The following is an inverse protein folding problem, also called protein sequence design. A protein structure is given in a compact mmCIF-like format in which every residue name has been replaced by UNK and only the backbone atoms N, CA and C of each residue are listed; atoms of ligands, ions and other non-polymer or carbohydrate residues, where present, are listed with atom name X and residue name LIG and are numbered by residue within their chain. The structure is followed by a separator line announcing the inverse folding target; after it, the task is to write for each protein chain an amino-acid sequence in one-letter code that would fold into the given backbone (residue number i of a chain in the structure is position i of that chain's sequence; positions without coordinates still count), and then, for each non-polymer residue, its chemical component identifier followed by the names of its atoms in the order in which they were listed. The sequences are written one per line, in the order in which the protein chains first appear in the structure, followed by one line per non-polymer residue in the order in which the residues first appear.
data_IF_506392195982
#
_entry.id   IF_506392195982
#
_cell.length_a   1.000
_cell.length_b   1.000
_cell.length_c   1.000
_cell.angle_alpha   90.00
_cell.angle_beta   90.00
_cell.angle_gamma   90.00
#
_symmetry.space_group_name_H-M   'P 1'
#
loop_
_entity.id
_entity.type
_entity.pdbx_description
1 polymer ?
#
# COMPACT_ATOMS: atom_id res chain seq x y z
N UNK A 1 -4.16 21.31 4.76
CA UNK A 1 -4.12 21.50 3.39
C UNK A 1 -4.19 19.83 2.37
N UNK A 2 -4.74 20.30 1.26
CA UNK A 2 -4.37 19.23 0.57
C UNK A 2 -4.41 19.85 -0.85
N UNK A 3 -3.77 19.09 -2.16
CA UNK A 3 -3.54 19.88 -2.76
C UNK A 3 -3.43 18.18 -4.32
N UNK A 4 -5.07 18.30 -5.04
CA UNK A 4 -4.92 17.49 -6.17
C UNK A 4 -4.22 16.99 -7.33
N UNK A 5 -4.01 16.07 -7.61
CA UNK A 5 -3.32 15.35 -8.95
C UNK A 5 -3.84 14.28 -9.42
N UNK A 6 -3.12 13.95 -10.45
CA UNK A 6 -4.11 12.50 -11.20
C UNK A 6 -4.07 11.14 -11.25
N UNK A 7 -2.94 11.12 -10.47
CA UNK A 7 -2.53 9.22 -9.95
C UNK A 7 -1.94 9.66 -8.03
N UNK A 8 -1.92 7.69 -7.97
CA UNK A 8 -0.87 7.90 -7.13
C UNK A 8 0.23 8.04 -7.20
N UNK A 9 0.92 7.50 -8.76
CA UNK A 9 2.25 7.85 -8.37
C UNK A 9 2.30 9.82 -8.80
N UNK A 10 1.71 10.54 -9.20
CA UNK A 10 2.13 11.79 -9.01
C UNK A 10 1.78 12.37 -7.47
N UNK A 11 0.95 11.75 -6.61
CA UNK A 11 1.91 12.03 -5.09
C UNK A 11 3.19 12.23 -4.20
N UNK A 12 3.93 11.34 -5.27
CA UNK A 12 5.27 11.56 -5.42
C UNK A 12 5.88 13.04 -4.85
N UNK A 13 4.91 13.82 -5.06
CA UNK A 13 5.34 15.38 -4.89
C UNK A 13 5.52 15.17 -3.38
N UNK A 14 5.26 14.18 -2.48
CA UNK A 14 5.45 14.40 -0.73
C UNK A 14 6.78 14.26 -0.96
N UNK A 15 7.45 13.54 -1.48
CA UNK A 15 8.75 13.48 -1.31
C UNK A 15 9.56 14.60 -1.50
N UNK A 16 9.41 15.55 -2.59
CA UNK A 16 9.87 16.53 -3.17
C UNK A 16 9.36 17.55 -2.18
N UNK A 17 8.34 17.61 -1.53
CA UNK A 17 7.75 18.27 -0.43
C UNK A 17 8.39 18.07 0.66
N UNK A 18 8.69 17.10 0.87
CA UNK A 18 9.54 16.65 2.47
C UNK A 18 11.23 17.07 2.70
N UNK A 19 11.82 16.77 1.35
CA UNK A 19 13.04 17.83 0.58
C UNK A 19 12.95 18.73 0.69
N UNK A 20 11.96 19.20 0.62
CA UNK A 20 12.16 21.12 0.29
C UNK A 20 12.06 21.56 1.89
N UNK A 21 10.64 20.71 2.54
CA UNK A 21 10.80 21.58 4.03
C UNK A 21 11.96 21.10 4.73
N UNK A 22 12.62 19.91 4.86
CA UNK A 22 13.33 19.80 5.99
C UNK A 22 15.08 19.99 5.61
N UNK A 23 15.02 20.46 4.00
CA UNK A 23 16.93 20.62 3.46
C UNK A 23 17.37 19.19 4.05
N UNK A 24 16.99 18.42 3.51
CA UNK A 24 17.64 16.87 3.73
C UNK A 24 17.19 15.92 2.13
N UNK A 25 17.98 15.01 2.08
CA UNK A 25 18.06 13.94 0.65
C UNK A 25 17.51 12.73 0.94
N UNK A 26 17.57 11.92 2.10
CA UNK A 26 17.39 10.90 2.50
C UNK A 26 15.89 10.03 2.76
N UNK A 27 15.46 9.14 2.30
CA UNK A 27 13.70 8.94 2.43
C UNK A 27 13.83 7.29 2.69
N UNK A 28 13.42 6.93 3.84
CA UNK A 28 13.04 5.49 3.91
C UNK A 28 11.80 5.08 3.40
N UNK A 29 12.02 3.82 2.81
CA UNK A 29 10.58 3.00 2.37
C UNK A 29 10.75 1.75 3.08
N UNK A 30 9.34 1.34 2.65
CA UNK A 30 9.60 -0.57 3.41
C UNK A 30 9.15 -1.59 1.94
N UNK A 31 10.40 -2.72 2.85
CA UNK A 31 9.79 -4.01 1.81
C UNK A 31 8.34 -4.07 1.65
N UNK A 32 7.37 -4.51 0.33
CA UNK A 32 6.26 -5.03 0.21
C UNK A 32 5.15 -3.82 0.15
N UNK A 33 5.62 -2.24 0.19
CA UNK A 33 5.24 -1.01 0.12
C UNK A 33 5.63 -0.76 -1.49
N UNK A 34 3.86 -0.75 -2.33
CA UNK A 34 4.31 0.27 -3.38
C UNK A 34 3.98 1.73 -3.50
N UNK A 35 4.41 2.42 -3.80
CA UNK A 35 4.37 4.18 -4.00
C UNK A 35 4.44 4.76 -5.24
N UNK A 36 3.56 3.81 -6.35
CA UNK A 36 3.69 3.85 -7.59
C UNK A 36 5.20 3.83 -8.47
N UNK A 37 5.61 4.25 -9.31
CA UNK A 37 6.82 3.78 -10.49
C UNK A 37 7.75 5.25 -10.77
N UNK A 38 7.63 5.88 -9.46
CA UNK A 38 8.86 7.02 -9.92
C UNK A 38 10.31 6.13 -9.44
N UNK A 39 11.35 6.60 -10.15
CA UNK A 39 12.67 5.82 -9.93
C UNK A 39 13.11 6.05 -8.91
N UNK A 40 12.54 6.89 -7.37
CA UNK A 40 13.13 6.84 -6.43
C UNK A 40 12.55 5.59 -5.65
N UNK A 41 11.65 4.76 -5.80
CA UNK A 41 10.51 4.35 -5.42
C UNK A 41 10.92 2.50 -5.61
N UNK A 42 11.82 2.27 -6.97
CA UNK A 42 12.32 1.18 -7.73
C UNK A 42 13.32 0.55 -7.17
N UNK A 43 13.88 0.08 -6.17
CA UNK A 43 14.63 0.13 -4.83
C UNK A 43 14.53 -1.31 -5.14
N UNK A 44 15.67 -2.15 -5.01
CA UNK A 44 15.75 -3.41 -4.46
C UNK A 44 15.59 -3.67 -3.21
N UNK A 45 14.68 -4.58 -2.70
CA UNK A 45 14.62 -5.25 -1.67
C UNK A 45 15.84 -6.24 -1.86
N UNK A 46 16.38 -6.10 0.66
CA UNK A 46 17.49 -6.37 0.30
C UNK A 46 17.60 -7.94 1.04
N UNK A 47 18.08 -8.44 0.98
CA UNK A 47 18.55 -10.01 1.86
C UNK A 47 18.50 -9.90 3.11
N UNK A 48 17.18 -9.02 3.75
CA UNK A 48 16.98 -9.24 5.17
C UNK A 48 18.23 -8.20 6.32
N UNK A 49 18.55 -7.48 5.02
CA UNK A 49 19.70 -6.14 6.17
C UNK A 49 18.93 -5.12 5.30
N UNK A 50 18.89 -3.97 5.56
CA UNK A 50 18.85 -2.48 5.62
C UNK A 50 19.47 -2.63 3.97
N UNK A 51 19.05 -2.22 2.92
CA UNK A 51 19.59 -2.52 1.38
C UNK A 51 20.12 -0.80 0.98
N UNK A 52 21.21 -0.31 0.94
CA UNK A 52 21.72 0.56 0.10
C UNK A 52 20.76 0.64 -1.16
N UNK A 53 20.80 2.16 -2.18
CA UNK A 53 19.84 1.99 -2.77
C UNK A 53 20.19 1.74 -4.18
N UNK A 54 19.56 0.44 -4.37
CA UNK A 54 20.59 -0.06 -5.76
C UNK A 54 18.92 -0.27 -6.64
N UNK A 55 19.35 -0.12 -7.45
CA UNK A 55 17.92 0.09 -8.50
C UNK A 55 17.51 -1.30 -8.59
N UNK A 56 15.80 -1.33 -8.85
CA UNK A 56 15.22 -2.70 -9.15
C UNK A 56 14.95 -3.18 -10.31
N UNK A 57 15.02 -2.09 -11.53
CA UNK A 57 14.07 -1.89 -12.64
C UNK A 57 15.14 -1.60 -13.40
N UNK A 58 15.40 -1.88 -14.46
CA UNK A 58 16.03 -2.03 -16.14
C UNK A 58 15.40 -0.46 -16.36
N UNK A 59 16.18 0.53 -16.69
CA UNK A 59 16.04 2.07 -16.94
C UNK A 59 16.08 2.63 -15.90
N UNK A 60 16.35 2.69 -14.37
CA UNK A 60 16.07 3.45 -13.64
C UNK A 60 17.58 3.82 -13.26
N UNK A 61 18.16 4.73 -13.28
CA UNK A 61 19.56 5.73 -12.81
C UNK A 61 19.80 4.67 -11.64
N UNK A 62 21.04 5.00 -11.21
CA UNK A 62 21.68 4.81 -10.14
C UNK A 62 21.24 5.53 -8.87
N UNK A 63 21.78 7.34 -9.29
CA UNK A 63 21.47 8.24 -9.11
C UNK A 63 20.03 8.74 -8.61
N UNK A 64 19.09 7.90 -9.01
CA UNK A 64 17.85 8.18 -8.86
C UNK A 64 16.95 7.48 -7.70
N UNK A 65 18.16 6.32 -7.43
CA UNK A 65 17.84 5.67 -6.15
C UNK A 65 18.78 5.72 -5.20
N UNK A 66 19.88 6.67 -5.04
CA UNK A 66 20.78 6.38 -4.08
C UNK A 66 20.48 6.89 -3.04
N UNK A 67 19.34 7.96 -2.68
CA UNK A 67 18.90 8.36 -1.57
C UNK A 67 17.63 8.23 -0.72
N UNK A 68 17.86 6.56 -1.45
CA UNK A 68 16.57 5.59 -0.91
C UNK A 68 16.70 4.40 -0.33
N UNK A 69 16.33 4.89 1.72
CA UNK A 69 17.03 3.82 2.05
C UNK A 69 15.46 2.55 2.44
N UNK A 70 15.70 1.36 2.51
CA UNK A 70 14.56 0.66 2.67
C UNK A 70 14.63 -0.45 4.01
N UNK A 71 13.85 -0.95 4.22
CA UNK A 71 13.62 -1.25 5.99
C UNK A 71 13.01 -2.70 5.60
N UNK A 72 12.61 -3.44 6.52
CA UNK A 72 11.78 -4.54 6.25
C UNK A 72 10.08 -3.68 7.01
N UNK A 73 9.08 -4.26 6.57
CA UNK A 73 7.73 -3.74 7.27
C UNK A 73 7.66 -4.43 8.43
N UNK A 74 7.13 -4.19 9.48
CA UNK A 74 7.39 -4.31 10.70
C UNK A 74 8.61 -4.45 11.86
N UNK A 75 9.62 -4.21 11.29
CA UNK A 75 10.95 -4.51 11.54
C UNK A 75 11.40 -2.84 12.38
N UNK A 76 11.00 -2.71 13.78
CA UNK A 76 11.53 -1.45 14.56
C UNK A 76 13.00 -1.08 14.60
N UNK A 77 13.55 -2.13 14.86
CA UNK A 77 14.89 -1.85 15.10
C UNK A 77 15.35 -1.74 13.98
N UNK A 78 15.57 -1.90 12.72
CA UNK A 78 15.86 -1.19 11.03
C UNK A 78 15.82 -0.22 11.00
N UNK A 79 14.64 0.41 11.31
CA UNK A 79 14.49 2.00 11.20
C UNK A 79 15.10 2.65 11.95
N UNK A 80 14.94 1.97 13.28
CA UNK A 80 16.26 2.64 14.63
C UNK A 80 17.53 2.98 13.96
N UNK A 81 18.15 1.72 13.63
CA UNK A 81 19.47 1.61 12.80
C UNK A 81 19.66 2.43 11.40
N UNK A 82 18.98 2.61 10.98
CA UNK A 82 19.10 3.76 9.70
C UNK A 82 18.80 5.12 10.19
N UNK A 83 18.10 5.16 11.34
CA UNK A 83 18.16 6.72 11.80
C UNK A 83 18.97 6.97 12.24
N UNK A 84 19.72 5.94 13.16
CA UNK A 84 21.10 6.66 14.03
C UNK A 84 22.56 6.47 12.87
N UNK A 85 22.27 5.09 11.70
CA UNK A 85 23.57 5.62 10.95
C UNK A 85 23.38 6.68 9.47
N UNK A 86 22.03 7.27 9.53
CA UNK A 86 21.45 8.60 8.58
C UNK A 86 21.35 9.98 9.21
N UNK A 87 21.61 9.74 10.61
CA UNK A 87 21.29 11.11 11.30
C UNK A 87 21.58 12.78 11.01
N UNK A 88 20.40 13.20 11.05
CA UNK A 88 20.51 14.51 10.23
C UNK A 88 19.96 14.42 8.47
N UNK A 89 20.21 12.96 8.17
CA UNK A 89 19.85 13.48 6.33
C UNK A 89 18.94 12.56 6.13
N UNK A 90 17.78 11.96 6.71
CA UNK A 90 16.65 11.47 6.58
C UNK A 90 15.41 12.49 6.50
N UNK A 91 14.76 12.99 4.99
CA UNK A 91 13.91 13.57 5.29
C UNK A 91 12.58 13.16 5.32
N UNK A 92 12.04 12.47 4.94
CA UNK A 92 11.22 11.55 5.01
C UNK A 92 11.02 9.87 4.96
N UNK A 93 9.98 9.55 5.87
CA UNK A 93 9.90 8.07 5.91
C UNK A 93 8.31 7.97 5.29
N UNK A 94 7.77 7.03 4.03
CA UNK A 94 6.97 6.59 3.50
C UNK A 94 6.30 5.18 3.70
N UNK A 95 5.29 4.95 3.88
CA UNK A 95 5.13 3.22 3.92
C UNK A 95 3.13 3.75 3.70
N UNK A 96 2.98 1.95 3.61
CA UNK A 96 1.42 1.32 3.66
C UNK A 96 1.07 1.36 4.71
N UNK A 97 -0.06 2.17 5.62
CA UNK A 97 -0.18 1.58 7.02
C UNK A 97 -0.74 0.22 6.98
N UNK A 98 -1.47 -0.68 6.16
CA UNK A 98 -1.25 -1.71 5.93
C UNK A 98 -0.97 -2.51 4.61
N UNK A 99 -0.13 -3.14 4.55
CA UNK A 99 0.58 -3.46 3.01
C UNK A 99 -0.39 -3.99 2.16
N UNK A 100 -0.52 -4.03 0.56
CA UNK A 100 -1.57 -3.99 0.46
C UNK A 100 -1.00 -5.37 -1.19
N UNK A 101 0.24 -4.52 -1.83
CA UNK A 101 1.12 -5.00 -2.48
C UNK A 101 2.14 -6.10 -2.61
N UNK A 102 1.81 -6.97 -1.40
CA UNK A 102 2.44 -8.20 -1.12
C UNK A 102 1.72 -8.76 -0.32
N UNK A 103 0.43 -9.27 -0.69
CA UNK A 103 -0.84 -9.28 0.02
C UNK A 103 -0.91 -8.44 1.24
N UNK A 104 -2.17 -9.22 2.10
CA UNK A 104 -2.42 -8.39 3.43
C UNK A 104 -1.57 -8.61 4.30
N UNK A 105 -0.47 -7.58 4.78
CA UNK A 105 0.51 -7.48 5.69
C UNK A 105 0.22 -6.26 6.74
N UNK A 106 -0.72 -6.71 8.18
CA UNK A 106 -1.22 -5.59 8.90
C UNK A 106 -0.02 -5.21 10.18
N UNK A 107 0.12 -3.76 10.02
CA UNK A 107 1.03 -3.54 11.19
C UNK A 107 0.74 -4.59 12.46
N UNK A 108 2.42 -4.53 13.46
CA UNK A 108 2.03 -4.73 14.54
C UNK A 108 1.45 -3.65 15.57
N UNK A 109 1.22 -4.31 16.32
CA UNK A 109 -0.06 -3.05 17.45
C UNK A 109 1.19 -1.88 17.83
N UNK A 110 2.75 -1.79 18.03
CA UNK A 110 3.53 -0.91 18.38
C UNK A 110 4.20 -0.15 16.88
N UNK A 111 3.96 -0.93 15.62
CA UNK A 111 4.64 -0.38 14.92
C UNK A 111 4.59 1.22 14.57
N UNK A 112 3.07 1.17 14.12
CA UNK A 112 3.05 2.75 13.35
C UNK A 112 2.95 3.81 14.54
N UNK A 113 3.03 3.17 15.84
CA UNK A 113 3.06 4.70 16.80
C UNK A 113 4.64 4.54 16.92
N UNK A 114 5.40 3.25 17.18
CA UNK A 114 7.27 3.39 17.10
C UNK A 114 7.64 4.64 15.68
N UNK A 115 6.91 4.04 14.79
CA UNK A 115 7.17 4.90 13.61
C UNK A 115 6.75 6.55 13.90
N UNK A 116 5.98 6.86 14.41
CA UNK A 116 5.05 8.09 14.63
C UNK A 116 6.39 9.17 15.45
N UNK A 117 6.41 8.05 16.30
CA UNK A 117 7.43 8.72 17.43
C UNK A 117 8.60 9.08 17.09
N UNK A 118 9.61 7.78 16.38
CA UNK A 118 10.72 8.50 15.75
C UNK A 118 10.48 9.54 14.44
N UNK A 119 9.35 9.41 13.65
CA UNK A 119 9.23 10.74 12.79
C UNK A 119 8.34 11.70 13.52
N UNK A 120 8.59 11.83 14.76
CA UNK A 120 7.36 13.67 15.59
C UNK A 120 7.37 14.47 14.71
N UNK A 121 8.51 14.89 14.01
CA UNK A 121 8.62 16.29 13.09
C UNK A 121 8.09 16.20 11.46
N UNK A 122 8.07 15.32 10.85
CA UNK A 122 7.36 14.96 9.28
C UNK A 122 6.05 14.28 9.25
N UNK A 123 4.74 15.09 8.45
CA UNK A 123 3.91 13.81 8.27
C UNK A 123 3.47 14.61 7.36
N UNK A 124 3.42 13.64 5.96
CA UNK A 124 2.55 14.20 4.80
C UNK A 124 1.97 12.58 4.23
N UNK A 125 0.68 13.21 3.76
CA UNK A 125 -0.20 12.90 3.05
C UNK A 125 0.25 13.47 1.42
N UNK A 126 -0.62 13.65 0.37
CA UNK A 126 -0.31 14.92 -0.18
C UNK A 126 -1.28 15.49 0.10
N UNK A 127 -1.59 15.93 1.65
CA UNK A 127 -2.15 16.77 2.66
C UNK A 127 -1.94 16.71 3.67
N UNK A 128 -1.18 17.77 4.46
CA UNK A 128 -0.71 18.01 5.89
C UNK A 128 -0.75 19.08 6.52
N UNK A 129 0.23 19.33 7.29
CA UNK A 129 0.47 20.31 8.20
C UNK A 129 0.65 21.78 7.01
N UNK A 130 -0.47 22.68 7.43
CA UNK A 130 -0.34 23.77 6.70
C UNK A 130 1.02 24.03 6.77
N UNK A 131 2.09 24.45 7.72
CA UNK A 131 3.31 24.72 7.36
C UNK A 131 4.44 24.18 6.62
N UNK A 132 4.06 22.99 6.43
CA UNK A 132 4.46 21.96 5.21
C UNK A 132 4.13 22.46 4.34
N UNK A 133 2.27 21.76 3.67
CA UNK A 133 2.04 22.39 2.90
C UNK A 133 2.20 23.67 1.63
N UNK A 134 2.44 24.74 2.50
CA UNK A 134 2.30 25.95 2.34
C UNK A 134 3.91 25.84 1.36
N UNK A 135 4.72 25.33 1.90
CA UNK A 135 6.14 25.31 -0.08
C UNK A 135 5.69 24.52 -1.21
N UNK A 136 4.34 24.42 -1.21
CA UNK A 136 3.85 23.76 -2.70
C UNK A 136 3.65 24.91 -3.22
N UNK A 137 4.19 25.25 -4.63
CA UNK A 137 3.91 26.50 -5.75
C UNK A 137 2.48 26.35 -5.65
N UNK A 138 1.60 27.52 -6.14
CA UNK A 138 2.29 29.02 -5.58
C UNK A 138 2.40 29.26 -4.67
N UNK A 139 2.25 29.07 -3.58
CA UNK A 139 2.42 29.33 -2.21
C UNK A 139 3.81 29.75 -1.39
N UNK A 140 4.38 28.65 -1.97
CA UNK A 140 6.30 28.54 -1.42
C UNK A 140 6.64 27.90 -2.94
N UNK A 141 8.22 28.08 -2.62
CA UNK A 141 8.87 27.31 -3.57
C UNK A 141 9.50 26.14 -4.25
N UNK A 142 8.54 25.16 -3.72
CA UNK A 142 8.25 23.70 -4.36
C UNK A 142 7.34 23.39 -5.48
N UNK A 143 7.93 23.22 -6.63
CA UNK A 143 6.75 23.20 -7.61
C UNK A 143 6.63 21.87 -7.82
N UNK A 144 5.30 22.13 -8.03
CA UNK A 144 4.36 20.14 -8.54
C UNK A 144 3.07 21.37 -9.48
N UNK A 145 2.48 20.84 -10.71
CA UNK A 145 1.85 20.95 -11.61
C UNK A 145 1.23 19.55 -12.06
N UNK A 146 -0.40 20.17 -12.20
CA UNK A 146 -1.28 18.32 -13.26
C UNK A 146 -2.34 19.81 -14.31
N UNK A 147 -2.05 19.32 -15.33
CA UNK A 147 -3.71 20.18 -16.28
C UNK A 147 -4.35 19.58 -16.16
N UNK A 148 -5.03 18.08 -15.61
CA UNK A 148 -6.23 17.93 -15.25
C UNK A 148 -6.24 17.54 -13.78
N UNK A 149 -5.70 18.26 -12.79
CA UNK A 149 -5.28 18.34 -11.43
C UNK A 149 -6.58 18.58 -10.96
N UNK A 150 -7.82 18.70 -10.21
CA UNK A 150 -8.56 19.42 -9.47
C UNK A 150 -9.87 19.15 -10.36
N UNK A 151 -9.94 18.74 -11.94
CA UNK A 151 -10.70 18.52 -13.08
C UNK A 151 -12.49 18.40 -12.71
N UNK A 152 -13.10 19.25 -12.79
CA UNK A 152 -14.36 19.28 -12.37
C UNK A 152 -14.83 17.17 -12.39
N UNK A 153 -14.83 16.41 -13.46
CA UNK A 153 -15.25 15.84 -13.14
C UNK A 153 -14.97 14.33 -12.53
N UNK A 154 -14.12 14.29 -12.09
CA UNK A 154 -13.06 13.58 -10.86
C UNK A 154 -13.33 14.07 -9.68
N UNK A 155 -13.27 15.81 -9.76
CA UNK A 155 -13.85 16.03 -8.24
C UNK A 155 -15.18 15.65 -7.65
N UNK A 156 -16.43 15.90 -9.32
CA UNK A 156 -17.54 15.59 -8.87
C UNK A 156 -17.82 14.07 -8.39
N UNK A 157 -17.40 13.15 -9.07
CA UNK A 157 -17.03 11.35 -9.09
C UNK A 157 -16.60 11.40 -7.42
N UNK A 158 -15.50 11.98 -7.45
CA UNK A 158 -14.55 11.53 -6.25
C UNK A 158 -15.87 11.99 -4.70
N UNK A 159 -16.40 13.29 -4.90
CA UNK A 159 -17.10 13.96 -3.96
C UNK A 159 -19.03 12.42 -3.99
N UNK A 160 -19.05 12.41 -4.89
CA UNK A 160 -20.27 11.45 -4.30
C UNK A 160 -19.39 9.95 -3.77
N UNK A 161 -18.73 9.49 -4.34
CA UNK A 161 -18.45 8.15 -3.70
C UNK A 161 -17.79 8.67 -2.43
N UNK A 162 -17.32 9.95 -1.57
CA UNK A 162 -16.92 9.88 -0.12
C UNK A 162 -18.54 10.10 0.65
N UNK A 163 -19.30 10.94 0.00
CA UNK A 163 -20.66 10.65 0.68
C UNK A 163 -21.43 9.41 0.67
N UNK A 164 -21.29 8.64 -0.09
CA UNK A 164 -21.54 7.44 0.21
C UNK A 164 -20.92 6.60 0.83
N UNK A 165 -19.86 6.59 1.54
CA UNK A 165 -19.06 6.08 2.33
C UNK A 165 -19.24 6.36 3.79
N UNK A 166 -19.45 7.73 3.65
CA UNK A 166 -19.67 8.48 4.81
C UNK A 166 -20.87 7.94 5.51
N UNK A 167 -21.63 7.70 4.49
CA UNK A 167 -23.75 6.79 5.18
C UNK A 167 -23.10 6.28 6.78
N UNK A 168 -24.03 6.49 7.54
CA UNK A 168 -23.53 5.48 8.71
C UNK A 168 -23.97 4.43 8.44
N UNK A 169 -23.09 3.70 9.11
CA UNK A 169 -23.02 2.01 9.09
C UNK A 169 -22.38 1.59 7.50
N UNK A 170 -21.63 2.09 6.54
CA UNK A 170 -21.01 1.71 5.49
C UNK A 170 -19.65 0.66 5.91
N UNK A 171 -18.95 1.63 6.66
CA UNK A 171 -17.87 1.01 6.87
C UNK A 171 -18.44 -0.63 8.30
N UNK A 172 -19.08 0.14 8.61
CA UNK A 172 -20.02 -1.98 9.75
C UNK A 172 -20.57 -2.82 8.61
N UNK A 173 -20.94 -2.57 7.34
CA UNK A 173 -21.55 -3.02 6.52
C UNK A 173 -20.72 -3.81 6.01
N UNK A 174 -18.86 -3.24 5.57
CA UNK A 174 -18.42 -3.64 4.88
C UNK A 174 -17.44 -4.55 5.42
N UNK A 175 -17.17 -3.95 6.94
CA UNK A 175 -16.41 -4.80 7.96
C UNK A 175 -17.27 -6.45 8.00
N UNK A 176 -18.36 -6.31 8.25
CA UNK A 176 -19.12 -7.73 8.01
C UNK A 176 -19.08 -8.42 6.67
N UNK A 177 -19.45 -7.84 5.75
CA UNK A 177 -19.45 -8.97 4.20
C UNK A 177 -17.65 -9.14 4.28
N UNK A 178 -16.91 -8.24 4.45
CA UNK A 178 -14.95 -8.97 4.42
C UNK A 178 -15.20 -9.60 5.27
N UNK A 179 -15.38 -9.71 6.43
CA UNK A 179 -15.18 -10.96 7.74
C UNK A 179 -15.94 -12.21 7.22
N UNK A 180 -17.00 -12.46 6.64
CA UNK A 180 -17.84 -13.20 6.27
C UNK A 180 -17.24 -14.09 5.24
N UNK A 181 -16.97 -13.81 4.72
CA UNK A 181 -16.03 -13.95 3.12
C UNK A 181 -14.31 -14.35 3.73
N UNK A 182 -13.66 -13.65 4.04
CA UNK A 182 -12.45 -13.72 5.00
C UNK A 182 -12.90 -15.28 5.74
N UNK A 183 -13.46 -15.43 6.64
CA UNK A 183 -14.00 -16.68 7.19
C UNK A 183 -14.15 -17.82 6.42
N UNK A 184 -15.33 -17.93 5.65
CA UNK A 184 -15.62 -18.95 4.52
C UNK A 184 -14.21 -19.03 3.58
N UNK A 185 -13.45 -18.26 3.24
CA UNK A 185 -12.55 -18.72 2.10
C UNK A 185 -11.20 -19.94 3.19
N UNK A 186 -11.17 -18.91 4.62
CA UNK A 186 -10.30 -19.55 5.74
C UNK A 186 -10.78 -21.01 5.93
N UNK A 187 -12.45 -20.82 5.95
CA UNK A 187 -12.90 -22.59 6.28
C UNK A 187 -13.27 -23.59 4.99
N UNK A 188 -12.51 -22.91 4.10
CA UNK A 188 -12.82 -23.78 2.80
C UNK A 188 -11.24 -24.47 2.47
N UNK A 189 -10.24 -23.42 2.96
CA UNK A 189 -8.72 -23.98 3.32
C UNK A 189 -8.35 -24.93 4.06
N UNK A 190 -8.89 -25.07 5.42
CA UNK A 190 -9.15 -26.21 6.06
C UNK A 190 -9.55 -27.42 6.09
N UNK A 191 -10.46 -27.36 4.87
CA UNK A 191 -11.23 -28.40 4.33
C UNK A 191 -10.32 -29.42 3.13
N UNK A 192 -8.88 -28.55 3.16
CA UNK A 192 -7.88 -28.77 2.32
C UNK A 192 -8.41 -28.36 0.81
N UNK A 193 -9.27 -27.46 0.70
CA UNK A 193 -9.60 -26.89 -0.86
C UNK A 193 -8.48 -25.57 -1.23
N UNK A 194 -7.76 -25.62 -1.75
CA UNK A 194 -7.31 -24.36 -2.65
C UNK A 194 -7.94 -23.54 -3.63
N UNK A 195 -7.99 -22.44 -2.89
CA UNK A 195 -8.51 -21.07 -4.01
C UNK A 195 -7.41 -20.65 -5.03
N UNK A 196 -7.16 -21.40 -6.04
CA UNK A 196 -6.76 -21.14 -7.43
C UNK A 196 -7.29 -19.84 -7.61
N UNK A 197 -6.44 -19.19 -8.54
CA UNK A 197 -7.25 -17.73 -8.91
C UNK A 197 -8.15 -18.26 -10.54
N UNK A 198 -7.37 -19.23 -11.39
CA UNK A 198 -8.06 -19.94 -12.30
C UNK A 198 -9.87 -20.33 -12.23
N UNK A 199 -9.48 -21.60 -11.58
CA UNK A 199 -10.52 -22.21 -11.07
C UNK A 199 -11.83 -21.04 -10.26
N UNK A 200 -11.44 -20.10 -9.45
CA UNK A 200 -12.24 -19.40 -9.14
C UNK A 200 -12.97 -18.36 -10.26
N UNK A 201 -11.88 -17.93 -11.66
CA UNK A 201 -12.28 -17.21 -12.46
C UNK A 201 -13.36 -17.95 -13.51
N UNK A 202 -12.62 -19.58 -13.39
CA UNK A 202 -13.84 -20.46 -14.19
C UNK A 202 -14.79 -20.80 -13.20
N UNK A 203 -15.34 -20.45 -12.49
CA UNK A 203 -16.84 -20.38 -11.34
C UNK A 203 -17.28 -18.86 -11.68
N UNK A 204 -16.71 -17.98 -12.43
CA UNK A 204 -16.79 -16.45 -12.46
C UNK A 204 -16.55 -15.42 -11.40
N UNK A 205 -15.98 -15.61 -10.61
CA UNK A 205 -15.14 -14.87 -9.44
C UNK A 205 -13.67 -14.61 -9.74
N UNK A 206 -13.34 -13.39 -10.48
CA UNK A 206 -12.63 -13.00 -10.25
C UNK A 206 -11.62 -12.23 -9.10
N UNK A 207 -10.32 -12.87 -8.64
CA UNK A 207 -9.72 -12.94 -7.76
C UNK A 207 -8.35 -11.90 -8.20
N UNK A 208 -7.87 -11.16 -7.25
CA UNK A 208 -6.45 -10.58 -7.32
C UNK A 208 -5.08 -11.77 -7.03
N UNK A 209 -4.38 -11.96 -7.90
CA UNK A 209 -3.61 -12.57 -7.31
C UNK A 209 -3.05 -13.04 -5.71
N UNK A 210 -3.12 -13.49 -4.81
CA UNK A 210 -3.15 -12.92 -3.50
C UNK A 210 -1.93 -13.05 -3.00
N UNK A 211 -0.64 -13.66 -3.06
CA UNK A 211 0.80 -13.39 -3.24
C UNK A 211 1.10 -12.08 -3.46
N UNK A 212 0.20 -11.10 -4.41
CA UNK A 212 0.92 -9.61 -4.71
C UNK A 212 -0.19 -8.78 -4.35
N UNK A 213 -1.67 -8.92 -4.31
CA UNK A 213 -2.33 -8.01 -4.04
C UNK A 213 -3.48 -8.89 -2.95
N UNK A 214 -3.28 -7.85 -2.16
CA UNK A 214 -4.84 -7.24 -1.02
C UNK A 214 -5.93 -7.52 -1.38
N UNK A 215 -7.20 -8.64 -1.75
CA UNK A 215 -8.43 -8.37 -1.68
C UNK A 215 -8.97 -7.26 -1.33
N UNK A 216 -10.29 -7.01 -2.41
CA UNK A 216 -11.18 -5.55 -2.14
C UNK A 216 -13.03 -6.09 -1.65
N UNK A 217 -13.60 -5.55 -1.09
CA UNK A 217 -15.12 -5.30 -1.28
C UNK A 217 -15.66 -4.22 -0.99
N UNK A 218 -16.34 -3.95 -1.61
CA UNK A 218 -17.27 -3.07 -2.12
C UNK A 218 -18.70 -2.40 -1.54
N UNK A 219 -19.32 -1.78 -1.38
CA UNK A 219 -20.99 -1.33 -0.84
C UNK A 219 -21.62 -2.35 -1.84
N UNK A 220 -21.29 -2.43 -3.13
CA UNK A 220 -21.65 -3.36 -4.12
C UNK A 220 -22.34 -4.86 -3.69
N UNK A 221 -21.45 -5.05 -3.14
CA UNK A 221 -21.62 -6.75 -2.82
C UNK A 221 -22.52 -6.80 -1.68
N UNK A 222 -23.42 -7.89 -2.29
CA UNK A 222 -24.55 -7.94 -1.34
C UNK A 222 -23.99 -9.80 -0.46
N UNK A 223 -25.01 -9.80 0.58
CA UNK A 223 -24.26 -11.41 1.23
C UNK A 223 -24.16 -12.65 0.18
N UNK A 224 -25.30 -12.70 -0.71
CA UNK A 224 -25.59 -13.58 -1.61
C UNK A 224 -24.23 -13.35 -2.34
N UNK A 225 -23.73 -12.46 -3.20
CA UNK A 225 -22.11 -12.15 -4.31
C UNK A 225 -21.15 -12.55 -2.60
N UNK A 226 -21.27 -12.51 -1.48
CA UNK A 226 -20.12 -12.89 -0.59
C UNK A 226 -20.34 -14.82 -0.60
N UNK A 227 -21.87 -15.24 -0.60
CA UNK A 227 -22.33 -16.61 -0.31
C UNK A 227 -21.81 -17.25 -1.79
N UNK A 228 -22.04 -16.59 -2.89
CA UNK A 228 -21.80 -17.63 -4.11
C UNK A 228 -20.10 -17.62 -4.28
N UNK A 229 -19.44 -16.56 -3.85
CA UNK A 229 -17.75 -16.42 -3.84
C UNK A 229 -17.36 -17.64 -2.85
N UNK A 230 -18.19 -17.83 -1.87
CA UNK A 230 -17.16 -18.86 -0.55
C UNK A 230 -18.04 -20.41 -1.32
N UNK A 231 -19.30 -20.36 -2.06
CA UNK A 231 -19.78 -21.38 -2.79
C UNK A 231 -18.50 -21.75 -4.32
N UNK A 232 -18.20 -21.40 -4.52
CA UNK A 232 -17.06 -21.39 -5.77
C UNK A 232 -16.08 -21.72 -5.22
N UNK A 233 -15.61 -20.99 -4.09
CA UNK A 233 -13.92 -21.64 -3.50
C UNK A 233 -14.19 -23.03 -2.92
N UNK A 234 -15.27 -23.65 -2.59
CA UNK A 234 -15.48 -24.93 -2.14
C UNK A 234 -16.01 -25.80 -2.98
N UNK A 235 -16.67 -25.25 -4.29
CA UNK A 235 -16.57 -25.99 -5.42
C UNK A 235 -15.18 -26.78 -6.16
N UNK A 236 -14.23 -26.32 -5.58
CA UNK A 236 -13.29 -26.23 -5.92
C UNK A 236 -12.02 -27.44 -5.33
N UNK A 237 -11.72 -28.38 -6.51
CA UNK A 237 -11.02 -29.83 -6.26
C UNK A 237 -9.84 -29.32 -4.83
N UNK A 238 -9.00 -29.98 -4.03
CA UNK A 238 -7.64 -29.61 -3.55
C UNK A 238 -6.85 -29.50 -4.31
N UNK A 239 -5.89 -28.62 -4.14
CA UNK A 239 -4.77 -28.88 -5.26
C UNK A 239 -3.82 -29.67 -4.71
N UNK A 240 -3.56 -30.66 -4.95
CA UNK A 240 -2.08 -31.68 -4.82
C UNK A 240 -1.05 -31.51 -5.71
N UNK A 241 -0.27 -30.40 -4.89
CA UNK A 241 1.05 -30.58 -5.47
C UNK A 241 1.18 -31.57 -5.51
N UNK A 242 2.17 -32.10 -7.28
CA UNK A 242 2.74 -33.84 -7.44
C UNK A 242 3.34 -34.51 -6.39
N UNK A 243 3.82 -34.09 -5.04
CA UNK A 243 4.32 -34.55 -3.97
C UNK A 243 3.23 -35.24 -2.53
N UNK A 244 2.14 -35.40 -2.74
CA UNK A 244 1.34 -35.75 -1.93
C UNK A 244 1.27 -34.77 -0.51
N UNK A 245 1.81 -33.70 -0.51
CA UNK A 245 1.48 -32.57 0.62
C UNK A 245 0.73 -31.49 -0.07
N UNK A 246 -0.53 -31.06 0.65
CA UNK A 246 -1.68 -30.21 0.52
C UNK A 246 -0.98 -28.78 0.47
N UNK A 247 -1.10 -28.58 -0.98
CA UNK A 247 -0.62 -26.60 -1.36
C UNK A 247 -1.19 -26.09 -0.33
N UNK A 248 -1.35 -25.60 0.55
CA UNK A 248 -1.49 -24.22 0.95
C UNK A 248 -1.34 -22.90 0.74
N UNK A 249 -0.13 -23.07 0.10
CA UNK A 249 0.82 -22.20 -0.25
C UNK A 249 1.40 -21.78 -1.08
N UNK A 250 0.90 -22.48 -2.37
CA UNK A 250 1.48 -22.61 -4.05
C UNK A 250 0.59 -21.71 -4.85
N UNK A 251 0.77 -20.37 -4.70
CA UNK A 251 0.48 -19.27 -5.71
C UNK A 251 0.75 -18.17 -5.26
#
# INVERSE_FOLDING_TARGET
MVRFVNSGTECMGVIRLARAFTDKERIIKFEGCYHGHADPFLVKVGSGVATLGLPDSPGVPKGATYETLTAPFNDISAVEYLFETNKGEIAAMILEPVVGNSGFIAPKPEFLNAIRKITKEIVGAYGGRREIMEMVAPAGPMYQAGTLSGNPLAMTAGIHTLKRLQEPGSYIYLNKITGELVQGIIDTGEKGRACDVQGMLEEGVYLAPPKFEAGSTGLVHSPEHIQKTIAAAEGLQPIYCGNGNSCIYSL
#
